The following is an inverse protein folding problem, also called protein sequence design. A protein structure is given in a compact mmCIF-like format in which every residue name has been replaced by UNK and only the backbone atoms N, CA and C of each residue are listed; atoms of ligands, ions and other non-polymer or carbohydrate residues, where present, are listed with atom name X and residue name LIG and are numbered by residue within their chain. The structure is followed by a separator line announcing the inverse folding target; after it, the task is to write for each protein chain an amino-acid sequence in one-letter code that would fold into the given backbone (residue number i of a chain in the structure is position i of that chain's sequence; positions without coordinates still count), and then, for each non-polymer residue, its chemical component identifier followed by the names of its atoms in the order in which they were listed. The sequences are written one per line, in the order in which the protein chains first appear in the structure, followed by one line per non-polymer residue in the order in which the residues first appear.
data_IF_136568474598
#
_entry.id   IF_136568474598
#
_cell.length_a   1.000
_cell.length_b   1.000
_cell.length_c   1.000
_cell.angle_alpha   90.00
_cell.angle_beta   90.00
_cell.angle_gamma   90.00
#
_symmetry.space_group_name_H-M   'P 1'
#
loop_
_entity.id
_entity.type
_entity.pdbx_description
1 polymer ?
#
# COMPACT_ATOMS: atom_id res chain seq x y z
N UNK A 1 -0.94 -17.52 1.62
CA UNK A 1 -1.22 -16.78 3.19
C UNK A 1 -2.08 -15.23 2.49
N UNK A 2 -1.89 -14.63 2.11
CA UNK A 2 -2.92 -13.33 1.69
C UNK A 2 -3.28 -13.10 -0.10
N UNK A 3 -4.61 -13.32 -0.07
CA UNK A 3 -5.23 -14.27 -1.14
C UNK A 3 -5.11 -12.06 -2.04
N UNK A 4 -5.05 -11.11 -1.82
CA UNK A 4 -5.65 -9.61 -2.10
C UNK A 4 -4.62 -8.71 -1.16
N UNK A 5 -4.15 -8.05 -2.18
CA UNK A 5 -3.73 -6.59 -1.45
C UNK A 5 -4.80 -5.34 -1.85
N UNK A 6 -5.21 -4.52 -1.50
CA UNK A 6 -5.46 -3.55 -1.64
C UNK A 6 -4.66 -2.10 -1.28
N UNK A 7 -4.52 -1.48 -2.31
CA UNK A 7 -3.48 0.05 -2.02
C UNK A 7 -4.11 1.26 -2.34
N UNK A 8 -4.62 2.20 -1.10
CA UNK A 8 -4.82 3.45 -1.84
C UNK A 8 -4.27 4.27 -1.32
N UNK A 9 -3.89 5.23 -2.10
CA UNK A 9 -3.61 6.82 -2.18
C UNK A 9 -4.45 7.77 -2.25
N UNK A 10 -4.32 8.52 -1.49
CA UNK A 10 -4.55 10.46 -1.72
C UNK A 10 -3.43 11.35 -2.53
N UNK A 11 -4.06 11.93 -3.66
CA UNK A 11 -2.87 12.54 -4.66
C UNK A 11 -3.57 13.92 -4.97
N UNK A 12 -3.08 14.75 -4.30
CA UNK A 12 -3.19 16.44 -4.05
C UNK A 12 -2.92 16.95 -5.39
N UNK A 13 -3.83 18.02 -5.58
CA UNK A 13 -3.24 18.92 -6.39
C UNK A 13 -2.00 19.32 -6.90
N UNK A 14 -1.16 19.35 -5.98
CA UNK A 14 0.17 19.63 -6.24
C UNK A 14 1.11 18.67 -6.61
N UNK A 15 0.84 17.63 -6.36
CA UNK A 15 1.49 15.98 -6.20
C UNK A 15 1.40 15.63 -7.97
N UNK A 16 2.58 15.05 -8.31
CA UNK A 16 2.46 14.51 -9.59
C UNK A 16 1.93 12.89 -9.49
N UNK A 17 0.78 12.47 -9.73
CA UNK A 17 0.26 11.36 -9.68
C UNK A 17 1.24 9.99 -11.01
N UNK A 18 1.77 10.68 -11.46
CA UNK A 18 2.64 9.90 -12.63
C UNK A 18 3.81 9.35 -11.81
N UNK A 19 4.25 10.04 -11.24
CA UNK A 19 5.55 9.92 -10.11
C UNK A 19 5.04 9.17 -9.28
N UNK A 20 3.87 9.34 -8.16
CA UNK A 20 3.88 8.32 -7.52
C UNK A 20 3.31 6.94 -7.96
N UNK A 21 2.58 6.99 -8.74
CA UNK A 21 2.23 6.02 -9.06
C UNK A 21 2.98 4.85 -9.46
N UNK A 22 4.35 5.42 -10.68
CA UNK A 22 5.46 4.83 -11.09
C UNK A 22 6.02 4.11 -10.00
N UNK A 23 6.64 5.15 -8.84
CA UNK A 23 7.19 4.68 -7.73
C UNK A 23 6.71 3.40 -6.97
N UNK A 24 5.21 3.59 -7.07
CA UNK A 24 4.38 2.17 -6.20
C UNK A 24 4.64 1.20 -7.07
N UNK A 25 4.37 1.25 -8.69
CA UNK A 25 4.58 -0.11 -9.14
C UNK A 25 6.00 -0.78 -9.38
N UNK A 26 6.94 0.71 -9.17
CA UNK A 26 8.03 -0.33 -8.99
C UNK A 26 8.29 -1.07 -7.57
N UNK A 27 7.88 -0.89 -7.05
CA UNK A 27 7.70 -0.76 -5.12
C UNK A 27 7.24 -2.40 -5.67
N UNK A 28 6.19 -2.54 -5.46
CA UNK A 28 5.15 -3.80 -5.81
C UNK A 28 5.45 -4.52 -7.44
N UNK A 29 6.81 -4.07 -7.79
CA UNK A 29 6.94 -5.09 -9.46
C UNK A 29 6.26 -5.84 -10.11
N UNK A 30 5.25 -4.65 -10.35
CA UNK A 30 4.18 -4.60 -11.24
C UNK A 30 4.15 -3.68 -12.51
N UNK A 31 3.68 -3.94 -13.62
CA UNK A 31 3.19 -2.98 -14.68
C UNK A 31 1.70 -2.69 -14.89
N UNK A 32 1.48 -1.37 -15.23
CA UNK A 32 0.32 -0.67 -15.08
C UNK A 32 -0.82 -2.09 -15.63
N UNK A 33 -0.68 -2.94 -16.78
CA UNK A 33 -1.60 -3.95 -17.72
C UNK A 33 -1.95 -4.91 -16.53
N UNK A 34 -0.71 -4.85 -15.52
CA UNK A 34 -1.38 -6.04 -14.05
C UNK A 34 -1.70 -6.09 -12.96
N UNK A 35 -2.33 -4.85 -13.28
CA UNK A 35 -3.07 -4.51 -12.20
C UNK A 35 -4.21 -3.63 -12.25
N UNK A 36 -5.57 -3.89 -11.50
CA UNK A 36 -6.88 -3.21 -11.33
C UNK A 36 -6.44 -1.69 -11.18
N UNK A 37 -6.72 -0.76 -11.43
CA UNK A 37 -6.68 0.58 -10.95
C UNK A 37 -7.79 1.30 -10.90
N UNK A 38 -8.23 1.77 -10.10
CA UNK A 38 -9.85 2.69 -9.58
C UNK A 38 -9.16 4.11 -9.72
N UNK A 39 -9.78 5.30 -10.61
CA UNK A 39 -9.45 6.70 -10.03
C UNK A 39 -10.41 7.17 -9.82
N UNK A 40 -10.63 7.98 -8.50
CA UNK A 40 -11.55 8.96 -8.59
C UNK A 40 -11.27 10.05 -7.95
N UNK A 41 -12.12 11.31 -8.67
CA UNK A 41 -11.61 12.63 -8.74
C UNK A 41 -12.50 12.97 -8.05
N UNK A 42 -12.48 13.49 -6.36
CA UNK A 42 -13.01 14.67 -5.57
C UNK A 42 -12.40 16.02 -5.73
N UNK A 43 -13.08 17.08 -5.04
CA UNK A 43 -13.10 18.10 -4.67
C UNK A 43 -12.62 18.31 -3.28
N UNK A 44 -11.40 18.53 -2.92
CA UNK A 44 -11.15 18.61 -1.70
C UNK A 44 -11.61 19.98 -1.12
N UNK A 45 -10.56 20.58 0.04
CA UNK A 45 -11.18 21.99 0.83
C UNK A 45 -10.82 22.73 -0.24
N UNK A 46 -11.78 23.87 -0.76
CA UNK A 46 -11.33 25.34 -1.70
C UNK A 46 -11.75 24.43 -3.05
N UNK A 47 -12.03 23.46 -3.07
CA UNK A 47 -12.54 23.48 -4.59
C UNK A 47 -11.05 22.46 -5.26
N UNK A 48 -9.72 22.46 -4.62
CA UNK A 48 -8.35 22.04 -5.22
C UNK A 48 -8.63 20.25 -5.12
N UNK A 49 -8.86 19.58 -6.46
CA UNK A 49 -8.73 18.35 -7.13
C UNK A 49 -8.36 17.57 -6.11
N UNK A 50 -8.61 16.44 -5.79
CA UNK A 50 -7.87 15.31 -4.87
C UNK A 50 -7.96 13.72 -5.63
N UNK A 51 -7.24 13.41 -6.06
CA UNK A 51 -7.46 11.76 -6.97
C UNK A 51 -7.48 11.08 -5.75
N UNK A 52 -8.18 9.65 -5.67
CA UNK A 52 -7.97 8.68 -4.93
C UNK A 52 -8.22 7.72 -5.71
N UNK A 53 -6.60 6.70 -6.18
CA UNK A 53 -6.29 5.81 -6.46
C UNK A 53 -6.49 4.89 -5.60
N UNK A 54 -7.05 3.28 -6.06
CA UNK A 54 -7.21 2.51 -5.06
C UNK A 54 -6.72 0.79 -6.45
N UNK A 55 -5.63 0.64 -6.06
CA UNK A 55 -5.16 -0.82 -6.84
C UNK A 55 -5.57 -1.84 -5.87
N UNK A 56 -5.71 -2.68 -6.88
CA UNK A 56 -6.18 -4.20 -6.43
C UNK A 56 -4.99 -4.85 -7.29
N UNK A 57 -4.72 -5.95 -6.42
CA UNK A 57 -3.69 -7.01 -7.05
C UNK A 57 -4.00 -8.15 -6.04
N UNK A 58 -4.80 -9.36 -6.82
CA UNK A 58 -4.84 -10.35 -6.62
C UNK A 58 -4.26 -12.14 -6.61
N UNK A 59 -3.33 -11.85 -7.26
CA UNK A 59 -2.26 -12.91 -7.71
C UNK A 59 -1.07 -12.84 -7.53
N UNK A 60 -0.12 -13.72 -6.95
CA UNK A 60 1.10 -13.50 -6.49
C UNK A 60 1.47 -12.17 -5.18
N UNK A 61 0.50 -12.44 -4.60
CA UNK A 61 0.52 -11.07 -3.52
C UNK A 61 1.53 -11.45 -2.24
N UNK A 62 1.53 -12.75 -1.76
CA UNK A 62 2.93 -13.23 -0.79
C UNK A 62 4.47 -12.43 -1.24
N UNK A 63 4.35 -12.50 -2.72
CA UNK A 63 6.13 -11.90 -3.11
C UNK A 63 5.84 -10.00 -2.70
N UNK A 64 4.84 -9.51 -2.68
CA UNK A 64 4.45 -7.76 -2.13
C UNK A 64 4.86 -8.03 -1.03
N UNK A 65 4.08 -8.96 -0.49
CA UNK A 65 4.23 -9.06 1.35
C UNK A 65 5.62 -9.42 2.13
N UNK A 66 5.97 -9.98 1.29
CA UNK A 66 7.43 -10.57 1.58
C UNK A 66 8.88 -9.22 1.12
N UNK A 67 8.33 -9.10 -0.04
CA UNK A 67 9.54 -7.33 -0.24
C UNK A 67 8.74 -6.49 0.90
N UNK A 68 7.89 -6.18 1.73
CA UNK A 68 7.47 -5.06 2.36
C UNK A 68 7.96 -5.59 3.78
N UNK A 69 7.97 -6.92 4.16
CA UNK A 69 8.56 -7.46 5.18
C UNK A 69 9.85 -7.81 5.29
N UNK A 70 10.77 -7.75 4.52
CA UNK A 70 12.19 -7.39 4.42
C UNK A 70 12.81 -6.17 4.68
N UNK A 71 11.70 -5.44 3.88
CA UNK A 71 12.05 -3.94 4.18
C UNK A 71 12.09 -3.18 5.39
N UNK A 72 10.72 -3.65 6.34
CA UNK A 72 10.74 -3.44 7.63
C UNK A 72 11.51 -4.06 8.66
N UNK A 73 12.08 -5.37 7.93
CA UNK A 73 13.41 -5.95 8.86
C UNK A 73 14.38 -4.82 8.67
N UNK A 74 14.62 -4.57 7.58
CA UNK A 74 15.85 -3.52 7.54
C UNK A 74 16.12 -2.60 8.58
N UNK A 75 14.74 -1.72 8.58
CA UNK A 75 14.54 -0.24 9.08
C UNK A 75 14.77 -0.64 10.65
N UNK A 76 13.81 -1.49 11.07
CA UNK A 76 13.38 -1.60 13.03
C UNK A 76 13.93 -2.60 13.53
N UNK A 77 14.64 -4.14 12.50
CA UNK A 77 14.66 -5.16 13.14
C UNK A 77 14.16 -6.01 13.30
N UNK A 78 14.03 -7.39 13.25
CA UNK A 78 12.42 -8.41 12.91
C UNK A 78 12.21 -8.24 14.54
N UNK A 79 12.14 -7.65 15.92
CA UNK A 79 11.25 -8.02 16.48
C UNK A 79 10.03 -6.74 16.52
N UNK A 80 10.86 -5.25 16.47
CA UNK A 80 9.96 -4.43 15.92
C UNK A 80 8.71 -4.76 14.48
N UNK A 81 9.32 -5.22 13.36
CA UNK A 81 8.65 -5.87 12.73
C UNK A 81 7.83 -6.22 12.94
N UNK A 82 8.25 -7.77 13.48
CA UNK A 82 6.80 -8.46 13.98
C UNK A 82 5.63 -7.93 14.94
N UNK A 83 6.22 -6.98 15.95
CA UNK A 83 5.29 -6.47 16.39
C UNK A 83 3.78 -5.26 16.01
N UNK A 84 4.77 -4.81 14.62
CA UNK A 84 3.79 -3.97 13.61
C UNK A 84 2.80 -4.94 13.31
N UNK A 85 3.21 -5.96 12.63
CA UNK A 85 2.47 -6.71 12.14
C UNK A 85 0.87 -7.20 12.82
N UNK A 86 2.03 -8.07 14.20
CA UNK A 86 0.59 -8.19 14.93
C UNK A 86 -0.12 -7.37 15.56
N UNK A 87 0.18 -5.88 15.56
CA UNK A 87 -0.44 -4.68 16.36
C UNK A 87 -1.33 -4.67 15.20
N UNK A 88 -1.10 -4.56 13.75
CA UNK A 88 -1.59 -4.19 12.48
C UNK A 88 -2.43 -4.94 12.14
N UNK A 89 -2.82 -6.12 12.40
CA UNK A 89 -3.47 -7.36 12.26
C UNK A 89 -5.08 -7.51 12.63
N UNK A 90 -5.76 -7.91 12.03
CA UNK A 90 -7.30 -7.76 12.30
C UNK A 90 -7.47 -8.95 12.87
N UNK A 91 -8.84 -9.49 13.26
CA UNK A 91 -9.88 -10.62 13.66
C UNK A 91 -9.93 -11.35 12.65
N UNK A 92 -10.19 -10.47 10.98
CA UNK A 92 -10.22 -11.52 9.78
C UNK A 92 -8.30 -11.63 9.42
N UNK A 93 -7.44 -11.20 10.27
CA UNK A 93 -6.06 -11.62 9.41
C UNK A 93 -5.72 -10.68 8.70
N UNK A 94 -6.34 -9.57 8.60
CA UNK A 94 -6.11 -8.52 7.62
C UNK A 94 -5.13 -8.04 8.24
N UNK A 95 -3.68 -7.69 7.34
CA UNK A 95 -2.71 -6.26 8.06
C UNK A 95 -3.05 -5.39 7.07
N UNK A 96 -3.26 -3.66 7.57
CA UNK A 96 -3.43 -3.09 7.46
C UNK A 96 -1.67 -1.99 7.50
N UNK A 97 -0.91 -1.82 6.81
CA UNK A 97 0.40 -1.01 6.27
C UNK A 97 0.09 0.30 5.68
N UNK A 98 0.76 0.87 6.44
CA UNK A 98 0.70 2.57 5.43
C UNK A 98 2.51 3.26 5.32
N UNK A 99 2.63 3.37 4.27
CA UNK A 99 3.80 3.90 3.63
C UNK A 99 4.05 5.43 3.67
N UNK A 100 5.06 5.75 3.84
CA UNK A 100 5.47 7.50 3.57
C UNK A 100 5.39 7.57 1.96
N UNK A 101 4.35 8.13 1.82
CA UNK A 101 4.44 8.65 0.56
C UNK A 101 5.50 9.11 -0.32
N UNK A 102 6.11 10.03 0.05
CA UNK A 102 6.89 10.99 0.05
C UNK A 102 8.28 10.54 -0.29
N UNK A 103 8.90 9.12 0.57
CA UNK A 103 10.09 8.18 0.77
C UNK A 103 9.47 7.50 -0.29
N UNK A 104 8.74 6.89 0.02
CA UNK A 104 8.43 6.10 -1.34
C UNK A 104 8.91 6.68 -3.13
N UNK A 105 8.24 8.33 -3.04
CA UNK A 105 9.03 8.54 -4.51
C UNK A 105 9.93 8.20 -4.43
N UNK A 106 11.20 8.67 -3.68
CA UNK A 106 12.85 8.51 -3.57
C UNK A 106 13.28 7.06 -3.52
N UNK A 107 12.35 6.21 -3.40
CA UNK A 107 12.55 4.88 -3.62
C UNK A 107 12.86 3.85 -1.96
N UNK A 108 12.59 4.87 -0.80
CA UNK A 108 12.78 4.78 0.22
C UNK A 108 11.56 4.16 1.08
N UNK A 109 11.36 2.58 1.73
CA UNK A 109 10.14 2.69 2.35
C UNK A 109 10.21 2.94 3.75
N UNK A 110 9.46 3.26 4.05
CA UNK A 110 9.36 3.92 5.41
C UNK A 110 8.02 4.12 5.95
N UNK A 111 7.37 3.11 6.96
CA UNK A 111 6.06 3.32 8.01
C UNK A 111 5.63 4.76 8.26
N UNK A 112 4.41 4.97 8.10
CA UNK A 112 3.95 6.86 8.05
C UNK A 112 2.54 6.18 9.00
N UNK A 113 2.20 7.14 9.55
CA UNK A 113 0.79 7.30 10.03
C UNK A 113 0.05 8.88 9.47
N UNK A 114 1.09 9.12 8.53
CA UNK A 114 0.25 10.43 7.94
C UNK A 114 0.09 9.95 6.42
N UNK A 115 -0.15 11.49 6.03
CA UNK A 115 0.05 11.48 4.44
C UNK A 115 0.49 10.21 3.36
N UNK A 116 0.03 8.76 3.38
CA UNK A 116 0.39 7.77 3.46
C UNK A 116 -0.20 7.06 2.39
N UNK A 117 0.56 6.13 1.63
CA UNK A 117 0.32 5.01 0.69
C UNK A 117 -0.30 3.94 1.58
N UNK A 118 -1.13 3.53 1.92
CA UNK A 118 -2.52 2.95 2.39
C UNK A 118 -2.59 1.48 1.84
N UNK A 119 -1.63 0.00 2.63
CA UNK A 119 -1.62 -1.28 1.75
C UNK A 119 -2.61 -1.99 2.89
N UNK A 120 -3.80 -2.85 2.44
CA UNK A 120 -4.40 -3.60 3.16
C UNK A 120 -4.29 -5.15 2.63
N UNK A 121 -3.61 -5.81 3.01
CA UNK A 121 -3.52 -7.52 2.61
C UNK A 121 -4.36 -8.30 3.07
N UNK A 122 -5.08 -9.04 2.64
CA UNK A 122 -6.92 -9.72 2.39
C UNK A 122 -6.20 -11.12 2.89
N UNK A 123 -6.54 -11.98 3.33
CA UNK A 123 -7.32 -13.43 3.41
C UNK A 123 -8.35 -13.86 2.71
N UNK A 124 -8.79 -14.41 2.18
CA UNK A 124 -9.65 -15.14 2.00
C UNK A 124 -10.49 -16.03 3.52
N UNK A 125 -11.70 -15.89 3.43
CA UNK A 125 -12.26 -16.42 4.76
C UNK A 125 -12.69 -17.82 4.60
N UNK A 126 -12.48 -18.79 5.74
CA UNK A 126 -13.08 -20.17 5.67
C UNK A 126 -13.56 -20.54 5.46
N UNK A 127 -15.01 -19.50 4.71
CA UNK A 127 -16.19 -20.44 4.35
C UNK A 127 -16.36 -19.72 2.86
N UNK A 128 -15.46 -18.83 2.24
CA UNK A 128 -15.30 -18.94 0.69
C UNK A 128 -14.55 -19.62 0.15
N UNK A 129 -14.25 -20.74 0.45
CA UNK A 129 -13.51 -21.47 -0.31
C UNK A 129 -14.24 -22.45 -0.73
#
# INVERSE_FOLDING_TARGET
MFSSVEISILIHATESENKILKSLLEFIDRSIDNVQIKRIKTEGHWKNPIIRLIITINYEVDKIYNKLYKQMIEICGEDDANEYIKANTDRKEYLFTRLDKQKLCNGIIMLSDRDSVRMVFKKLGKFES
#
